data_IF_307607504658
#
_entry.id   IF_307607504658
#
_cell.length_a   1.000
_cell.length_b   1.000
_cell.length_c   1.000
_cell.angle_alpha   90.00
_cell.angle_beta   90.00
_cell.angle_gamma   90.00
#
_symmetry.space_group_name_H-M   'P 1'
#
loop_
_entity.id
_entity.type
_entity.pdbx_description
1 polymer ?
#
# COMPACT_ATOMS: atom_id res chain seq x y z
N UNK A 1 12.80 6.22 -1.68
CA UNK A 1 12.58 5.39 -3.36
C UNK A 1 10.89 5.28 -2.79
N UNK A 2 10.04 5.68 -3.74
CA UNK A 2 8.79 5.51 -3.14
C UNK A 2 7.91 4.29 -4.49
N UNK A 3 7.78 3.43 -4.76
CA UNK A 3 7.36 2.17 -5.60
C UNK A 3 6.08 1.50 -5.16
N UNK A 4 5.12 1.08 -5.71
CA UNK A 4 4.07 0.38 -4.75
C UNK A 4 4.53 -1.00 -5.26
N UNK A 5 5.09 -1.48 -6.58
CA UNK A 5 5.56 -2.76 -6.98
C UNK A 5 6.75 -3.34 -6.12
N UNK A 6 7.29 -2.50 -5.76
CA UNK A 6 8.83 -3.09 -4.44
C UNK A 6 8.16 -3.50 -3.36
N UNK A 7 7.06 -3.75 -3.16
CA UNK A 7 6.24 -4.45 -2.12
C UNK A 7 6.48 -5.90 -2.42
N UNK A 8 6.74 -6.56 -4.11
CA UNK A 8 6.78 -7.58 -4.49
C UNK A 8 8.42 -8.12 -4.48
N UNK A 9 9.68 -7.11 -3.97
CA UNK A 9 10.58 -7.28 -4.68
C UNK A 9 11.74 -6.67 -3.45
N UNK A 10 11.26 -6.77 -2.03
CA UNK A 10 12.06 -6.51 -1.18
C UNK A 10 13.56 -7.20 -0.89
N UNK A 11 13.50 -8.69 -1.43
CA UNK A 11 14.56 -9.49 -1.07
C UNK A 11 15.71 -9.21 -2.08
N UNK A 12 14.86 -8.84 -3.41
CA UNK A 12 16.16 -8.04 -4.93
C UNK A 12 16.50 -6.51 -4.26
N UNK A 13 15.47 -6.07 -3.54
CA UNK A 13 16.29 -4.85 -3.46
C UNK A 13 17.35 -4.70 -2.10
N UNK A 14 17.27 -5.12 -1.20
CA UNK A 14 18.45 -5.89 -0.15
C UNK A 14 19.62 -5.90 -1.04
N UNK A 15 19.61 -6.56 -2.24
CA UNK A 15 21.02 -7.46 -2.36
C UNK A 15 21.40 -5.92 -3.29
N UNK A 16 20.54 -5.22 -4.09
CA UNK A 16 21.00 -4.44 -4.72
C UNK A 16 21.07 -2.51 -3.99
N UNK A 17 20.66 -2.56 -2.93
CA UNK A 17 20.73 -1.46 -1.49
C UNK A 17 20.95 -2.35 -0.31
N UNK A 18 21.98 -3.20 -0.08
CA UNK A 18 22.42 -3.11 1.26
C UNK A 18 22.57 -2.55 2.04
N UNK A 19 22.04 -2.86 3.15
CA UNK A 19 21.71 -1.41 4.16
C UNK A 19 20.34 -0.61 3.76
N UNK A 20 19.65 -1.04 2.67
CA UNK A 20 18.42 -0.04 2.78
C UNK A 20 17.26 0.24 3.89
N UNK A 21 16.12 0.61 4.17
CA UNK A 21 15.79 1.14 5.36
C UNK A 21 14.50 0.81 4.59
N UNK A 22 13.28 0.22 5.71
CA UNK A 22 12.48 -0.07 4.90
C UNK A 22 11.08 0.80 5.33
N UNK A 23 9.76 1.30 4.98
CA UNK A 23 9.13 1.65 5.99
C UNK A 23 7.81 1.15 4.68
N UNK A 24 7.04 0.40 5.71
CA UNK A 24 5.42 -0.71 5.68
C UNK A 24 4.21 0.64 5.68
N UNK A 25 3.65 0.98 5.10
CA UNK A 25 2.17 1.67 5.19
C UNK A 25 1.30 0.87 4.81
N UNK A 26 0.58 0.58 5.86
CA UNK A 26 -0.66 0.38 5.90
C UNK A 26 -2.06 0.77 5.61
N UNK A 27 -2.79 0.49 4.78
CA UNK A 27 -4.21 1.24 4.49
C UNK A 27 -5.02 0.12 4.94
N UNK A 28 -6.26 0.60 5.38
CA UNK A 28 -7.50 -0.69 6.17
C UNK A 28 -8.24 -1.35 4.19
N UNK A 29 -8.27 -2.53 4.14
CA UNK A 29 -8.25 -2.98 3.01
C UNK A 29 -9.86 -2.18 2.59
N UNK A 30 -10.49 -1.52 3.04
CA UNK A 30 -12.06 -1.46 2.66
C UNK A 30 -11.78 0.08 1.38
N UNK A 31 -11.31 0.14 2.50
CA UNK A 31 -10.58 1.70 1.69
C UNK A 31 -9.60 1.63 0.51
N UNK A 32 -8.73 0.91 0.69
CA UNK A 32 -7.67 0.58 -0.27
C UNK A 32 -7.88 -0.16 -1.22
N UNK A 33 -8.90 -0.88 -1.45
CA UNK A 33 -9.56 -1.53 -2.75
C UNK A 33 -10.26 -1.07 -3.09
N UNK A 34 -11.27 -0.27 -2.45
CA UNK A 34 -11.91 0.31 -3.26
C UNK A 34 -11.42 1.67 -4.06
N UNK A 35 -10.17 1.71 -3.74
CA UNK A 35 -9.39 2.60 -4.11
C UNK A 35 -8.49 2.44 -5.53
N UNK A 36 -8.69 1.06 -5.29
CA UNK A 36 -7.70 0.04 -6.28
C UNK A 36 -8.77 -0.20 -7.47
N UNK A 37 -10.21 -0.37 -7.48
CA UNK A 37 -11.32 -0.23 -8.33
C UNK A 37 -10.90 0.80 -8.74
N UNK A 38 -11.54 1.87 -8.19
CA UNK A 38 -11.61 3.26 -8.85
C UNK A 38 -10.06 3.42 -9.88
N UNK A 39 -8.98 2.66 -10.05
CA UNK A 39 -8.04 3.32 -10.56
C UNK A 39 -8.29 2.55 -11.41
N UNK A 40 -8.38 0.65 -11.67
CA UNK A 40 -8.86 -0.07 -12.55
C UNK A 40 -9.89 0.47 -13.20
N UNK A 41 -10.70 0.77 -13.31
CA UNK A 41 -12.11 1.53 -13.92
C UNK A 41 -11.74 2.61 -14.24
N UNK A 42 -10.85 3.66 -14.05
CA UNK A 42 -10.03 4.52 -14.69
C UNK A 42 -9.45 4.61 -15.91
N UNK A 43 -9.08 3.60 -16.26
CA UNK A 43 -8.57 3.45 -17.26
C UNK A 43 -6.55 3.63 -17.08
N UNK A 44 -6.54 5.27 -16.50
CA UNK A 44 -5.27 5.77 -16.49
C UNK A 44 -3.93 4.93 -15.42
N UNK A 45 -4.14 3.73 -15.30
CA UNK A 45 -3.49 2.97 -13.81
C UNK A 45 -3.22 1.67 -14.93
N UNK A 46 -3.29 1.38 -16.34
CA UNK A 46 -2.93 0.41 -16.86
C UNK A 46 -0.98 0.29 -16.81
N UNK A 47 -0.58 -1.19 -16.39
CA UNK A 47 0.58 -0.80 -16.21
C UNK A 47 0.58 -2.72 -17.45
N UNK A 48 -0.01 -3.46 -17.67
CA UNK A 48 -0.07 -4.44 -18.62
C UNK A 48 -0.85 -4.44 -19.73
N UNK A 49 -0.98 -3.89 -20.64
CA UNK A 49 -1.91 -3.49 -21.31
C UNK A 49 -2.38 -5.32 -22.31
N UNK A 50 -1.56 -6.08 -22.32
CA UNK A 50 -1.82 -6.99 -23.05
C UNK A 50 -1.16 -8.16 -22.72
N UNK A 51 -1.82 -8.89 -21.36
CA UNK A 51 -1.36 -9.84 -20.91
C UNK A 51 -1.89 -11.11 -21.18
N UNK A 52 -1.07 -11.68 -21.71
CA UNK A 52 -0.98 -13.15 -22.55
C UNK A 52 -2.25 -13.74 -21.39
N UNK A 53 -3.13 -14.77 -22.40
CA UNK A 53 -4.43 -15.45 -21.34
C UNK A 53 -5.42 -14.68 -20.11
N UNK A 54 -5.18 -13.28 -20.10
CA UNK A 54 -5.63 -12.49 -19.72
C UNK A 54 -7.65 -11.88 -20.11
N UNK A 55 -8.19 -12.47 -19.14
CA UNK A 55 -9.83 -11.92 -19.44
C UNK A 55 -10.15 -10.99 -18.55
N UNK A 56 -10.54 -9.67 -19.02
CA UNK A 56 -10.99 -8.72 -18.05
C UNK A 56 -10.72 -7.02 -18.75
N UNK A 57 -10.86 -6.18 -17.57
CA UNK A 57 -10.35 -4.59 -18.38
C UNK A 57 -8.83 -4.88 -18.10
N UNK A 58 -7.99 -4.03 -19.06
CA UNK A 58 -6.27 -4.10 -19.14
C UNK A 58 -5.98 -3.94 -17.68
N UNK A 59 -5.02 -4.61 -17.56
CA UNK A 59 -4.44 -5.05 -16.09
C UNK A 59 -3.84 -3.42 -15.89
N UNK A 60 -4.11 -3.45 -14.61
CA UNK A 60 -3.80 -2.26 -13.56
C UNK A 60 -3.15 -2.56 -12.52
N UNK A 61 -2.19 -1.74 -12.45
CA UNK A 61 -1.36 -1.81 -10.52
C UNK A 61 0.02 -2.42 -9.94
N UNK A 62 0.25 -3.29 -9.74
CA UNK A 62 0.71 -4.28 -9.53
C UNK A 62 0.49 -5.92 -9.87
N UNK A 63 1.33 -6.54 -10.39
CA UNK A 63 1.06 -8.20 -11.09
C UNK A 63 1.87 -8.89 -10.02
N UNK A 64 0.96 -9.47 -9.24
CA UNK A 64 1.79 -10.31 -8.17
C UNK A 64 1.69 -12.15 -8.42
N UNK A 65 2.28 -12.86 -7.77
CA UNK A 65 2.75 -14.18 -8.42
C UNK A 65 1.42 -14.71 -7.97
N UNK A 66 0.74 -15.46 -9.18
CA UNK A 66 -0.37 -16.26 -9.48
C UNK A 66 -1.49 -15.68 -9.74
N UNK A 67 -1.38 -14.15 -10.23
CA UNK A 67 -2.56 -13.20 -10.82
C UNK A 67 -3.27 -13.95 -12.42
N UNK A 68 -2.14 -15.33 -12.82
CA UNK A 68 -3.10 -16.18 -13.84
C UNK A 68 -4.73 -16.60 -13.73
N UNK A 69 -4.66 -16.86 -12.53
CA UNK A 69 -5.65 -17.73 -11.76
C UNK A 69 -7.02 -16.53 -11.51
N UNK A 70 -7.15 -15.32 -12.18
CA UNK A 70 -7.81 -14.48 -11.68
C UNK A 70 -8.36 -13.88 -13.35
N UNK A 71 -7.69 -14.64 -13.94
CA UNK A 71 -8.56 -14.58 -15.41
C UNK A 71 -9.76 -14.37 -15.66
N UNK A 72 -11.21 -13.54 -15.60
CA UNK A 72 -12.49 -13.49 -15.89
C UNK A 72 -13.07 -13.26 -14.22
N UNK A 73 -12.11 -12.90 -13.16
CA UNK A 73 -12.75 -13.21 -12.17
C UNK A 73 -13.61 -11.44 -12.18
N UNK A 74 -14.39 -11.35 -11.08
CA UNK A 74 -14.80 -10.01 -10.68
C UNK A 74 -13.53 -9.24 -9.95
N UNK A 75 -13.75 -7.79 -10.61
CA UNK A 75 -12.86 -6.88 -10.21
C UNK A 75 -12.65 -6.60 -8.85
N UNK A 76 -13.80 -6.82 -7.63
CA UNK A 76 -13.19 -6.55 -6.15
C UNK A 76 -12.21 -7.54 -5.92
N UNK A 77 -12.62 -9.08 -6.25
CA UNK A 77 -11.35 -10.16 -6.45
C UNK A 77 -10.11 -10.30 -6.83
N UNK A 78 -9.97 -9.40 -8.12
CA UNK A 78 -8.65 -8.99 -8.53
C UNK A 78 -8.00 -7.77 -7.34
N UNK A 79 -8.67 -6.82 -7.56
CA UNK A 79 -8.07 -5.80 -6.35
C UNK A 79 -7.88 -6.20 -4.99
N UNK A 80 -8.35 -6.99 -4.65
CA UNK A 80 -8.48 -8.28 -2.83
C UNK A 80 -7.08 -8.92 -3.14
N UNK A 81 -7.09 -9.45 -4.18
CA UNK A 81 -6.00 -10.08 -4.34
C UNK A 81 -4.42 -9.61 -4.94
N UNK A 82 -4.61 -8.49 -5.00
CA UNK A 82 -3.70 -7.79 -5.36
C UNK A 82 -3.02 -6.98 -3.88
N UNK A 83 -4.37 -6.52 -3.23
CA UNK A 83 -4.04 -6.14 -1.87
C UNK A 83 -2.84 -7.40 -0.88
N UNK A 84 -4.20 -8.50 -1.20
CA UNK A 84 -3.58 -9.44 -0.34
C UNK A 84 -1.84 -9.72 -0.70
N UNK A 85 -2.03 -10.10 -1.30
CA UNK A 85 -0.42 -10.47 -2.05
C UNK A 85 0.48 -9.46 -1.94
N UNK A 86 0.39 -8.08 -1.83
CA UNK A 86 1.17 -6.92 -1.44
C UNK A 86 1.78 -7.11 -0.53
N UNK A 87 0.56 -7.36 0.79
CA UNK A 87 1.10 -6.98 1.87
C UNK A 87 1.20 -8.32 3.13
N UNK A 88 1.11 -9.29 2.59
CA UNK A 88 1.76 -10.71 3.12
C UNK A 88 2.98 -10.88 2.52
N UNK A 89 3.33 -10.59 0.96
CA UNK A 89 4.93 -10.97 0.63
C UNK A 89 5.92 -9.95 1.63
N UNK A 90 5.14 -8.70 1.63
CA UNK A 90 5.95 -7.36 2.32
C UNK A 90 6.08 -7.87 3.95
N UNK A 91 5.44 -8.39 4.46
CA UNK A 91 5.18 -8.97 6.10
C UNK A 91 5.88 -9.71 6.09
N UNK A 92 6.28 -10.62 5.19
CA UNK A 92 6.80 -12.08 5.20
C UNK A 92 8.22 -11.71 5.13
N UNK A 93 8.50 -10.72 4.10
CA UNK A 93 9.89 -10.64 3.86
C UNK A 93 10.63 -9.51 4.90
N UNK A 94 10.03 -8.77 5.29
CA UNK A 94 9.96 -7.81 6.26
C UNK A 94 10.55 -8.57 7.96
N UNK A 95 9.95 -9.34 7.88
CA UNK A 95 10.11 -10.52 8.89
C UNK A 95 11.27 -11.43 9.30
N UNK A 96 12.13 -10.83 8.13
CA UNK A 96 13.31 -11.81 7.67
C UNK A 96 13.91 -10.66 8.21
N UNK A 97 13.97 -9.57 8.11
CA UNK A 97 14.93 -8.38 8.69
C UNK A 97 14.99 -8.19 10.21
N UNK A 98 16.28 -7.23 10.45
CA UNK A 98 16.55 -6.75 12.11
C UNK A 98 15.06 -5.71 12.32
N UNK A 99 14.52 -5.77 13.30
CA UNK A 99 14.00 -4.74 13.72
C UNK A 99 14.02 -3.27 13.48
N UNK A 100 15.63 -3.14 13.28
CA UNK A 100 16.20 -1.61 13.20
C UNK A 100 16.00 -1.28 11.58
N UNK A 101 16.03 -1.96 10.63
CA UNK A 101 15.93 -1.86 9.35
C UNK A 101 14.74 -1.69 8.88
N UNK A 102 13.28 -1.93 9.56
CA UNK A 102 12.00 -1.01 9.01
C UNK A 102 10.93 -1.05 10.25
N UNK A 103 10.58 -0.09 9.61
CA UNK A 103 9.47 0.23 10.51
C UNK A 103 8.08 0.57 9.59
N UNK A 104 6.73 0.44 10.52
CA UNK A 104 5.10 0.08 10.27
C UNK A 104 4.41 1.48 10.50
N UNK A 105 3.65 2.31 9.33
CA UNK A 105 2.89 3.44 9.52
C UNK A 105 1.50 3.32 9.10
N UNK A 106 0.63 3.73 9.61
CA UNK A 106 -1.16 3.32 9.02
C UNK A 106 -0.64 4.92 8.21
N UNK A 107 -2.03 5.17 6.99
CA UNK A 107 -2.39 5.73 5.87
C UNK A 107 -2.92 7.02 6.62
N UNK A 108 -3.63 6.62 8.16
CA UNK A 108 -4.58 7.59 8.17
C UNK A 108 -3.62 8.38 9.85
N UNK A 109 -2.48 8.14 9.85
CA UNK A 109 -1.74 8.70 10.51
C UNK A 109 -1.05 10.10 9.80
N UNK A 110 -0.28 9.36 8.37
CA UNK A 110 -0.19 10.22 7.51
C UNK A 110 -0.87 11.45 7.04
N UNK A 111 -2.03 11.23 7.11
CA UNK A 111 -3.07 12.14 6.36
C UNK A 111 -3.65 13.06 7.24
N UNK A 112 -4.06 12.69 8.68
CA UNK A 112 -4.51 13.21 10.15
C UNK A 112 -3.85 13.96 10.52
N UNK A 113 -2.52 13.16 10.62
CA UNK A 113 -1.42 13.55 11.72
C UNK A 113 0.01 13.78 11.33
N UNK A 114 -0.03 14.41 9.81
CA UNK A 114 1.14 14.49 9.06
C UNK A 114 2.17 14.71 9.24
N UNK A 115 2.57 15.54 10.20
CA UNK A 115 3.59 15.93 11.09
C UNK A 115 4.34 14.97 12.20
N UNK A 116 3.37 14.77 13.05
CA UNK A 116 3.74 14.00 13.95
C UNK A 116 4.31 12.55 13.23
N UNK A 117 3.45 11.97 12.10
CA UNK A 117 3.97 10.66 11.15
C UNK A 117 5.16 10.78 10.81
N UNK A 118 5.53 12.08 10.12
CA UNK A 118 6.60 12.30 9.21
C UNK A 118 7.97 12.26 10.18
N UNK A 119 7.27 13.24 11.32
CA UNK A 119 8.81 13.28 12.25
C UNK A 119 9.25 11.82 12.73
N UNK A 120 8.24 11.03 13.37
CA UNK A 120 9.17 9.30 13.38
C UNK A 120 9.53 8.71 12.65
N UNK A 121 9.32 8.93 11.01
CA UNK A 121 9.72 8.10 9.60
C UNK A 121 11.27 8.82 9.46
N UNK A 122 11.27 10.41 10.11
CA UNK A 122 12.61 11.03 9.99
C UNK A 122 14.13 10.70 10.91
N UNK A 123 12.82 10.60 12.56
CA UNK A 123 13.94 9.77 13.79
C UNK A 123 14.58 8.18 13.46
N UNK A 124 13.40 7.31 12.81
CA UNK A 124 13.90 6.13 12.53
C UNK A 124 15.12 6.29 11.30
N UNK A 125 15.27 7.20 10.21
CA UNK A 125 15.94 7.33 9.28
C UNK A 125 16.97 8.01 9.30
N UNK A 126 17.05 8.65 10.66
CA UNK A 126 18.58 9.24 10.98
C UNK A 126 18.43 10.72 9.98
N UNK A 127 17.74 11.17 9.31
CA UNK A 127 16.80 12.34 8.77
C UNK A 127 16.56 13.52 9.72
N UNK A 128 17.71 14.60 10.02
CA UNK A 128 16.88 15.93 10.99
C UNK A 128 16.25 16.39 9.89
N UNK A 129 15.30 17.15 10.74
CA UNK A 129 14.01 17.57 9.98
C UNK A 129 14.33 19.54 10.27
N UNK A 130 15.32 19.82 9.06
CA UNK A 130 15.11 21.40 8.83
C UNK A 130 15.26 21.87 7.58
N UNK A 131 15.51 23.51 7.50
CA UNK A 131 15.05 23.70 6.19
C UNK A 131 13.83 23.64 5.31
N UNK A 132 13.56 23.29 4.35
CA UNK A 132 12.73 23.14 3.87
C UNK A 132 11.71 21.82 3.72
N UNK A 133 12.53 20.89 4.92
CA UNK A 133 11.05 19.82 5.15
C UNK A 133 10.65 20.04 6.09
N UNK A 134 11.13 21.08 6.95
CA UNK A 134 10.65 21.86 8.51
C UNK A 134 9.17 23.00 7.78
N UNK A 135 10.04 23.58 7.11
CA UNK A 135 8.96 24.57 6.10
C UNK A 135 7.77 23.62 5.09
N UNK A 136 7.85 22.25 5.08
CA UNK A 136 6.57 21.70 4.08
C UNK A 136 5.89 21.30 5.14
N UNK A 137 6.39 21.23 6.51
CA UNK A 137 5.62 20.18 7.76
C UNK A 137 4.99 21.02 8.32
N UNK A 138 5.15 22.70 8.45
CA UNK A 138 4.07 23.34 9.31
C UNK A 138 3.28 23.96 8.22
N UNK A 139 2.57 22.78 7.10
CA UNK A 139 1.38 23.31 6.15
C UNK A 139 0.89 21.74 6.60
N UNK A 140 -0.50 21.41 5.95
CA UNK A 140 -0.93 20.04 5.75
C UNK A 140 -0.27 19.94 3.88
N UNK A 141 0.26 18.37 4.34
CA UNK A 141 0.46 17.95 3.27
C UNK A 141 -0.29 17.95 1.64
N UNK A 142 0.40 18.11 0.68
CA UNK A 142 -0.42 17.89 -0.68
C UNK A 142 -0.96 17.16 -0.75
N UNK A 143 -1.84 16.77 -1.87
CA UNK A 143 -2.03 15.60 -2.53
C UNK A 143 -1.53 14.85 -3.16
N UNK A 144 -1.09 13.68 -3.29
CA UNK A 144 0.22 13.32 -4.09
C UNK A 144 -0.83 13.42 -5.70
N UNK A 145 0.77 13.70 -6.62
CA UNK A 145 0.11 13.76 -7.96
C UNK A 145 -1.10 12.60 -8.80
N UNK A 146 -0.59 11.40 -7.79
CA UNK A 146 -1.76 10.26 -8.40
C UNK A 146 -3.26 10.48 -7.48
N UNK A 147 -3.54 11.35 -6.64
CA UNK A 147 -4.53 11.09 -6.27
C UNK A 147 -5.43 11.23 -7.16
N UNK A 148 -6.60 9.98 -7.35
CA UNK A 148 -7.81 10.52 -8.20
C UNK A 148 -8.86 11.61 -8.03
N UNK A 149 -9.23 11.02 -6.36
CA UNK A 149 -9.83 11.81 -5.69
C UNK A 149 -9.58 11.94 -4.15
N UNK A 150 -9.81 13.24 -3.64
CA UNK A 150 -9.24 13.40 -2.26
C UNK A 150 -9.71 12.81 -1.16
N UNK A 151 -8.94 12.39 -0.23
CA UNK A 151 -8.98 11.13 0.78
C UNK A 151 -10.66 11.89 1.74
N UNK A 152 -11.34 10.98 1.64
CA UNK A 152 -12.77 11.25 2.65
C UNK A 152 -13.25 9.70 3.08
N UNK A 153 -13.71 10.15 4.46
CA UNK A 153 -14.03 9.16 5.57
C UNK A 153 -14.95 8.35 4.85
N UNK A 154 -15.69 6.86 4.65
CA UNK A 154 -16.42 6.06 3.90
C UNK A 154 -16.29 6.10 2.68
N UNK A 155 -15.25 6.76 1.88
CA UNK A 155 -15.69 6.64 0.12
C UNK A 155 -15.66 5.38 -0.29
N UNK A 156 -15.18 4.42 0.64
CA UNK A 156 -15.00 3.40 -0.07
C UNK A 156 -16.79 2.54 -0.13
N UNK A 157 -17.99 3.22 0.61
CA UNK A 157 -19.16 2.81 0.45
C UNK A 157 -20.06 2.79 -0.90
N UNK A 158 -19.16 3.24 -1.75
CA UNK A 158 -19.85 3.40 -3.05
C UNK A 158 -19.13 1.66 -4.01
N UNK A 159 -18.35 1.47 -3.23
CA UNK A 159 -18.40 -0.35 -3.96
C UNK A 159 -18.23 -1.14 -2.25
N UNK A 160 -19.46 -0.80 -1.35
CA UNK A 160 -19.36 -1.58 -0.44
C UNK A 160 -20.55 -2.84 -0.45
N UNK A 161 -21.15 -3.31 -1.61
CA UNK A 161 -21.32 -4.55 -1.75
C UNK A 161 -20.48 -5.78 -1.93
N UNK A 162 -19.72 -4.92 -3.12
CA UNK A 162 -18.25 -5.52 -4.08
C UNK A 162 -17.38 -5.88 -3.09
N UNK A 163 -16.89 -4.38 -1.75
CA UNK A 163 -16.09 -4.86 -0.53
C UNK A 163 -16.26 -5.83 0.17
N UNK A 164 -17.54 -6.26 0.62
CA UNK A 164 -18.43 -6.77 1.58
C UNK A 164 -18.04 -8.39 1.39
N UNK A 165 -18.43 -8.85 -0.27
CA UNK A 165 -18.01 -10.22 -0.98
C UNK A 165 -16.57 -10.35 -0.48
N UNK A 166 -15.59 -9.70 -0.59
CA UNK A 166 -14.30 -10.13 -0.15
C UNK A 166 -13.50 -9.34 0.94
N UNK A 167 -14.11 -9.06 1.99
CA UNK A 167 -13.08 -8.79 3.40
C UNK A 167 -13.14 -10.04 3.96
N UNK A 168 -13.56 -11.18 3.38
CA UNK A 168 -13.04 -12.61 4.71
C UNK A 168 -11.70 -12.97 4.06
N UNK A 169 -11.52 -12.91 2.20
CA UNK A 169 -10.28 -13.37 1.71
C UNK A 169 -9.08 -12.38 2.44
N UNK A 170 -9.15 -11.09 2.94
CA UNK A 170 -8.49 -10.36 3.13
C UNK A 170 -8.08 -10.24 4.84
N UNK A 171 -8.34 -11.08 5.24
CA UNK A 171 -8.79 -10.67 6.94
C UNK A 171 -7.67 -11.18 7.79
N UNK A 172 -7.26 -12.37 7.21
CA UNK A 172 -6.04 -12.55 7.93
C UNK A 172 -4.72 -12.11 7.69
N UNK A 173 -4.52 -11.20 6.60
CA UNK A 173 -3.37 -10.08 6.47
C UNK A 173 -4.22 -9.21 6.68
N UNK A 174 -5.05 -8.60 6.86
CA UNK A 174 -5.12 -7.33 7.75
C UNK A 174 -5.18 -7.15 9.29
N UNK A 175 -5.68 -8.38 9.72
CA UNK A 175 -4.91 -8.63 11.08
C UNK A 175 -4.12 -8.74 11.31
N UNK A 176 -3.28 -9.69 10.56
CA UNK A 176 -1.26 -9.19 10.94
C UNK A 176 -0.73 -7.99 10.70
N UNK A 177 -1.57 -7.35 9.52
CA UNK A 177 -0.69 -5.92 9.50
C UNK A 177 -1.04 -4.95 10.48
N UNK A 178 -2.11 -5.13 11.21
CA UNK A 178 -2.50 -3.99 12.22
C UNK A 178 -1.85 -4.47 13.73
N UNK A 179 -1.58 -6.17 13.80
CA UNK A 179 -0.50 -6.29 15.09
C UNK A 179 0.69 -6.12 14.83
N UNK A 180 1.33 -5.84 13.30
CA UNK A 180 2.65 -5.48 13.52
C UNK A 180 2.28 -3.70 13.52
N UNK A 181 1.33 -2.84 13.06
CA UNK A 181 1.58 -1.70 13.39
C UNK A 181 1.57 -1.23 15.17
N UNK A 182 0.50 -2.29 15.83
CA UNK A 182 0.52 -1.75 17.00
C UNK A 182 1.49 -2.23 18.23
N UNK A 183 2.71 -3.26 17.32
CA UNK A 183 3.90 -3.27 18.30
C UNK A 183 4.83 -2.35 17.91
N UNK A 184 4.67 -1.63 16.56
CA UNK A 184 5.50 -0.50 16.21
C UNK A 184 5.01 0.50 16.87
N UNK A 185 3.92 0.45 17.66
CA UNK A 185 3.78 1.96 18.49
C UNK A 185 4.06 1.92 19.78
N UNK A 186 4.78 1.09 20.38
CA UNK A 186 4.87 1.05 21.64
C UNK A 186 6.65 1.31 21.55
#
# INVERSE_FOLDING_TARGET
>A
EKTPKNALRQPFLEKVFPGALYIYLYRDPRENISSMMDAWRSGGWVTYPSLSNWSGLPWSLLLPPGWEQLSGCPLEQVCAFQWEAANRITLDDLATLSPERWTAIDYDSLTQRSNEAVRKLCDFSGISVTGRLAACLARPLPLSRYTLSPPKPEKWRKNEAAIHSILDSVQATDKRAKEVLARQSK
#
